data_IF_565042260233
#
_entry.id   IF_565042260233
#
_cell.length_a   1.000
_cell.length_b   1.000
_cell.length_c   1.000
_cell.angle_alpha   90.00
_cell.angle_beta   90.00
_cell.angle_gamma   90.00
#
_symmetry.space_group_name_H-M   'P 1'
#
loop_
_entity.id
_entity.type
_entity.pdbx_description
1 polymer ?
#
# COMPACT_ATOMS: atom_id res chain seq x y z
N UNK A 1 11.17 -14.75 -12.75
CA UNK A 1 10.58 -13.65 -13.09
C UNK A 1 10.85 -12.34 -11.74
N UNK A 2 11.04 -11.09 -11.72
CA UNK A 2 11.25 -10.00 -10.87
C UNK A 2 10.52 -9.08 -10.91
N UNK A 3 9.40 -9.22 -9.93
CA UNK A 3 8.31 -7.94 -9.75
C UNK A 3 9.08 -6.92 -9.44
N UNK A 4 9.01 -5.26 -10.46
CA UNK A 4 9.55 -4.28 -9.99
C UNK A 4 8.76 -3.31 -9.13
N UNK A 5 7.81 -3.54 -9.93
CA UNK A 5 6.02 -2.82 -9.16
C UNK A 5 5.22 -3.56 -9.34
N UNK A 6 4.38 -2.81 -8.34
CA UNK A 6 2.91 -3.85 -7.74
C UNK A 6 1.82 -2.31 -7.62
N UNK A 7 0.49 -2.48 -8.36
CA UNK A 7 -0.03 -1.39 -8.27
C UNK A 7 -1.10 -2.14 -7.33
N UNK A 8 -1.59 -1.04 -6.24
CA UNK A 8 -2.38 -1.21 -5.24
C UNK A 8 -3.65 -0.73 -5.84
N UNK A 9 -4.25 -1.10 -5.31
CA UNK A 9 -6.07 -0.83 -5.05
C UNK A 9 -6.83 -0.72 -3.53
N UNK A 10 -6.84 0.14 -3.14
CA UNK A 10 -7.18 0.32 -1.58
C UNK A 10 -8.38 1.08 -1.40
N UNK A 11 -9.28 1.53 -0.20
CA UNK A 11 -10.28 2.24 0.32
C UNK A 11 -9.92 3.89 0.20
N UNK A 12 -10.91 4.79 -0.25
CA UNK A 12 -10.48 6.51 0.25
C UNK A 12 -11.17 6.48 1.29
N UNK A 13 -11.75 5.83 1.93
CA UNK A 13 -12.34 5.98 3.02
C UNK A 13 -11.69 5.73 4.54
N UNK A 14 -11.61 6.88 5.37
CA UNK A 14 -11.02 6.49 6.95
C UNK A 14 -11.89 5.93 7.94
N UNK A 15 -12.98 5.28 7.88
CA UNK A 15 -14.20 4.77 8.25
C UNK A 15 -13.50 3.11 8.59
N UNK A 16 -12.36 2.95 8.60
CA UNK A 16 -11.99 1.37 8.23
C UNK A 16 -11.16 1.02 10.12
N UNK A 17 -11.50 -0.38 10.20
CA UNK A 17 -10.62 -0.56 11.83
C UNK A 17 -9.34 -0.23 11.67
N UNK A 18 -8.38 -0.46 12.53
CA UNK A 18 -7.03 0.16 12.35
C UNK A 18 -6.04 -1.06 11.75
N UNK A 19 -6.44 -1.99 11.73
CA UNK A 19 -6.25 -3.48 10.80
C UNK A 19 -5.70 -3.01 9.48
N UNK A 20 -6.49 -2.32 9.02
CA UNK A 20 -6.12 -1.94 8.04
C UNK A 20 -5.03 -0.90 7.66
N UNK A 21 -4.66 -0.34 9.00
CA UNK A 21 -4.08 1.29 8.53
C UNK A 21 -2.65 0.71 9.25
N UNK A 22 -2.56 -0.36 10.02
CA UNK A 22 -1.40 -1.34 10.04
C UNK A 22 -1.02 -1.72 9.49
N UNK A 23 -1.65 -2.89 8.16
CA UNK A 23 -1.41 -3.50 7.43
C UNK A 23 -0.73 -2.46 6.09
N UNK A 24 -1.63 -1.60 6.07
CA UNK A 24 -0.81 -0.32 4.80
C UNK A 24 0.66 -0.27 5.37
N UNK A 25 0.62 0.43 6.50
CA UNK A 25 1.92 0.54 7.19
C UNK A 25 2.95 -0.84 6.93
N UNK A 26 2.64 -1.92 7.09
CA UNK A 26 3.47 -3.04 7.51
C UNK A 26 3.64 -3.24 5.59
N UNK A 27 2.93 -3.43 4.82
CA UNK A 27 3.08 -3.75 3.27
C UNK A 27 3.96 -2.87 2.92
N UNK A 28 3.63 -1.54 2.57
CA UNK A 28 4.93 -0.47 2.50
C UNK A 28 6.17 -0.70 2.61
N UNK A 29 6.33 -1.09 3.88
CA UNK A 29 7.72 -0.94 4.49
C UNK A 29 8.11 -2.66 4.08
N UNK A 30 7.44 -3.23 3.91
CA UNK A 30 7.83 -4.77 3.39
C UNK A 30 8.39 -5.32 1.63
N UNK A 31 7.20 -4.18 1.24
CA UNK A 31 7.62 -3.69 -0.56
C UNK A 31 8.63 -3.00 -0.75
N UNK A 32 9.28 -2.31 0.33
CA UNK A 32 10.70 -0.94 0.01
C UNK A 32 11.24 -2.10 0.46
N UNK A 33 11.44 -2.68 0.73
CA UNK A 33 12.94 -3.59 1.47
C UNK A 33 13.08 -4.55 0.52
N UNK A 34 12.05 -4.83 -0.63
CA UNK A 34 12.39 -5.88 -1.63
C UNK A 34 12.47 -4.57 -3.20
N UNK A 35 12.99 -3.68 -3.03
CA UNK A 35 12.63 -2.35 -3.83
C UNK A 35 11.85 -2.83 -5.12
N UNK A 36 10.42 -2.47 -4.67
CA UNK A 36 9.32 -3.16 -5.13
C UNK A 36 8.23 -1.88 -5.10
N UNK A 37 8.39 -0.92 -6.44
CA UNK A 37 7.82 0.33 -6.58
C UNK A 37 6.26 0.01 -6.40
N UNK A 38 5.63 1.11 -5.44
CA UNK A 38 4.02 0.97 -5.56
C UNK A 38 3.83 1.99 -6.44
N UNK A 39 2.86 1.48 -7.25
CA UNK A 39 1.67 2.38 -8.11
C UNK A 39 -0.16 2.42 -7.68
N UNK A 40 -0.35 3.45 -7.37
CA UNK A 40 -1.60 3.67 -6.69
C UNK A 40 -2.45 5.06 -7.43
N UNK A 41 -3.50 5.13 -6.77
CA UNK A 41 -4.58 5.97 -7.86
C UNK A 41 -3.85 7.77 -7.61
N UNK A 42 -3.30 7.59 -6.60
CA UNK A 42 -2.65 9.25 -5.97
C UNK A 42 -3.86 10.05 -5.10
N UNK A 43 -4.18 9.40 -4.38
CA UNK A 43 -5.38 9.96 -3.44
C UNK A 43 -4.28 9.90 -2.00
N UNK A 44 -4.99 10.81 -1.29
CA UNK A 44 -3.98 11.56 -0.30
C UNK A 44 -5.17 11.06 1.27
N UNK A 45 -5.84 10.49 1.09
CA UNK A 45 -6.91 10.27 1.90
C UNK A 45 -7.98 8.66 1.96
N UNK A 46 -7.89 8.10 2.97
CA UNK A 46 -8.22 7.32 3.48
C UNK A 46 -6.76 5.88 4.36
#
# INVERSE_FOLDING_TARGET
>A
MTIKSLTIYCSSSDNLTSDYYDLAEKLGKFLSRKSIQIIYGGGSVG
#
